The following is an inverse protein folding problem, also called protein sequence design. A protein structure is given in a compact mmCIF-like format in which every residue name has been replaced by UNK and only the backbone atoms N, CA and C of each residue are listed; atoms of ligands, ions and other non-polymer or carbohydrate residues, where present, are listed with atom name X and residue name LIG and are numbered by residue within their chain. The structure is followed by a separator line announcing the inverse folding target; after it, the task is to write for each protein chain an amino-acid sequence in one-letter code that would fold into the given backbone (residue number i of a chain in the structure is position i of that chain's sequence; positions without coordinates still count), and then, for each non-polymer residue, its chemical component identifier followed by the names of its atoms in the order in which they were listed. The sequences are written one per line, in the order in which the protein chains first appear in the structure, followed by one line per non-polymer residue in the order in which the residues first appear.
data_IF_779115571872
#
_entry.id   IF_779115571872
#
_cell.length_a   1.000
_cell.length_b   1.000
_cell.length_c   1.000
_cell.angle_alpha   90.00
_cell.angle_beta   90.00
_cell.angle_gamma   90.00
#
_symmetry.space_group_name_H-M   'P 1'
#
loop_
_entity.id
_entity.type
_entity.pdbx_description
1 polymer ?
#
# COMPACT_ATOMS: atom_id res chain seq x y z
N UNK A 1 21.31 16.63 -4.21
CA UNK A 1 20.86 15.82 -3.04
C UNK A 1 20.17 14.57 -3.80
N UNK A 2 20.24 13.78 -3.61
CA UNK A 2 19.86 12.29 -3.75
C UNK A 2 17.96 11.83 -4.02
N UNK A 3 16.89 12.08 -4.57
CA UNK A 3 15.76 11.70 -4.94
C UNK A 3 15.90 10.43 -4.56
N UNK A 4 15.34 10.47 -2.97
CA UNK A 4 14.98 8.78 -2.83
C UNK A 4 13.26 8.45 -3.05
N UNK A 5 13.21 7.38 -3.85
CA UNK A 5 11.30 6.73 -4.31
C UNK A 5 11.40 4.96 -3.24
N UNK A 6 10.74 5.40 -2.05
CA UNK A 6 10.35 4.06 -1.91
C UNK A 6 9.42 3.58 -1.85
N UNK A 7 9.49 2.73 -3.07
CA UNK A 7 8.16 1.86 -3.88
C UNK A 7 7.79 0.28 -2.82
N UNK A 8 6.30 0.02 -3.21
CA UNK A 8 5.89 -1.37 -2.34
C UNK A 8 6.66 -2.49 -3.04
N UNK A 9 7.18 -3.47 -2.19
CA UNK A 9 8.09 -4.50 -2.58
C UNK A 9 6.77 -5.74 -3.27
N UNK A 10 6.82 -5.73 -4.35
CA UNK A 10 5.36 -6.95 -5.40
C UNK A 10 5.81 -8.04 -4.27
N UNK A 11 6.88 -8.89 -3.75
CA UNK A 11 6.99 -10.07 -3.35
C UNK A 11 6.24 -10.10 -2.09
N UNK A 12 6.00 -8.89 -1.26
CA UNK A 12 5.12 -8.77 0.15
C UNK A 12 3.59 -8.81 0.12
N UNK A 13 3.39 -8.12 -0.82
CA UNK A 13 2.12 -7.92 -1.85
C UNK A 13 1.51 -8.63 -2.68
N UNK A 14 2.18 -9.86 -3.18
CA UNK A 14 1.80 -10.69 -3.88
C UNK A 14 0.57 -11.63 -3.46
N UNK A 15 0.42 -12.24 -1.61
CA UNK A 15 -0.33 -12.65 -1.02
C UNK A 15 -1.97 -12.07 -1.20
N UNK A 16 -1.67 -10.89 -0.48
CA UNK A 16 -3.16 -9.80 -0.27
C UNK A 16 -3.83 -9.39 -1.74
N UNK A 17 -2.90 -9.52 -2.99
CA UNK A 17 -3.01 -9.14 -3.98
C UNK A 17 -4.00 -10.30 -5.09
N UNK A 18 -3.23 -11.50 -4.79
CA UNK A 18 -3.96 -12.18 -5.31
C UNK A 18 -4.99 -12.96 -4.66
N UNK A 19 -5.37 -12.90 -3.19
CA UNK A 19 -6.67 -12.89 -2.31
C UNK A 19 -7.57 -12.38 -2.92
N UNK A 20 -7.61 -11.09 -2.88
CA UNK A 20 -8.55 -9.82 -3.03
C UNK A 20 -8.74 -9.95 -4.44
N UNK A 21 -7.95 -10.20 -5.71
CA UNK A 21 -8.08 -10.31 -7.13
C UNK A 21 -9.30 -11.92 -7.15
N UNK A 22 -9.08 -12.78 -6.35
CA UNK A 22 -9.94 -13.81 -5.96
C UNK A 22 -11.24 -13.70 -5.88
N UNK A 23 -11.38 -12.86 -5.55
CA UNK A 23 -12.98 -12.60 -4.65
C UNK A 23 -13.93 -12.11 -6.22
N UNK A 24 -13.50 -11.22 -6.78
CA UNK A 24 -14.32 -11.13 -8.19
C UNK A 24 -14.72 -12.24 -8.84
N UNK A 25 -13.56 -13.20 -9.44
CA UNK A 25 -13.24 -14.11 -9.75
C UNK A 25 -14.65 -15.05 -9.23
N UNK A 26 -14.63 -15.42 -7.75
CA UNK A 26 -15.21 -16.54 -7.47
C UNK A 26 -17.12 -15.57 -7.07
N UNK A 27 -17.39 -14.70 -7.33
CA UNK A 27 -18.28 -13.91 -7.23
C UNK A 27 -18.73 -14.31 -8.90
N UNK A 28 -18.23 -13.89 -9.75
CA UNK A 28 -18.55 -14.53 -11.08
C UNK A 28 -18.82 -15.85 -11.48
N UNK A 29 -17.91 -16.76 -10.80
CA UNK A 29 -18.02 -18.03 -11.13
C UNK A 29 -19.88 -18.72 -10.05
N UNK A 30 -20.22 -18.22 -9.49
CA UNK A 30 -21.20 -18.31 -8.51
C UNK A 30 -22.53 -17.75 -9.21
N UNK A 31 -22.08 -16.75 -9.72
CA UNK A 31 -23.41 -16.06 -9.95
C UNK A 31 -23.59 -16.83 -11.73
N UNK A 32 -22.73 -17.14 -12.49
CA UNK A 32 -22.39 -18.21 -13.66
C UNK A 32 -23.79 -19.65 -12.87
N UNK A 33 -22.98 -20.57 -12.17
CA UNK A 33 -23.32 -21.69 -11.35
C UNK A 33 -25.16 -21.10 -11.12
N UNK A 34 -25.39 -20.16 -10.46
CA UNK A 34 -26.94 -19.50 -9.91
C UNK A 34 -27.90 -19.07 -11.58
N UNK A 35 -26.91 -18.71 -12.46
CA UNK A 35 -27.83 -18.50 -13.74
C UNK A 35 -27.66 -19.81 -14.67
N UNK A 36 -26.80 -20.75 -14.61
CA UNK A 36 -27.40 -22.13 -15.42
C UNK A 36 -28.74 -22.62 -14.41
N UNK A 37 -28.71 -22.94 -13.42
CA UNK A 37 -29.73 -23.63 -12.66
C UNK A 37 -31.32 -22.45 -12.36
N UNK A 38 -30.97 -21.47 -13.11
CA UNK A 38 -32.09 -20.66 -13.15
C UNK A 38 -33.32 -21.68 -14.05
N UNK A 39 -34.84 -21.10 -13.74
CA UNK A 39 -35.55 -21.64 -13.84
C UNK A 39 -36.67 -20.79 -14.92
N UNK A 40 -35.50 -19.56 -15.12
CA UNK A 40 -35.80 -18.33 -15.77
C UNK A 40 -35.53 -18.26 -17.00
N UNK A 41 -36.35 -18.41 -18.18
CA UNK A 41 -35.82 -18.84 -19.49
C UNK A 41 -35.39 -17.54 -20.31
N UNK A 42 -35.34 -16.22 -19.64
CA UNK A 42 -34.74 -15.06 -20.53
C UNK A 42 -33.12 -14.97 -19.77
N UNK A 43 -33.32 -15.78 -18.74
CA UNK A 43 -31.79 -16.23 -18.09
C UNK A 43 -30.99 -17.29 -18.86
N UNK A 44 -31.48 -17.80 -19.46
CA UNK A 44 -30.83 -18.78 -19.70
C UNK A 44 -30.89 -18.53 -21.46
N UNK A 45 -31.53 -17.87 -22.03
CA UNK A 45 -31.54 -17.32 -23.40
C UNK A 45 -29.92 -16.43 -23.41
N UNK A 46 -29.80 -16.17 -22.38
CA UNK A 46 -28.12 -15.62 -23.07
C UNK A 46 -26.70 -16.00 -21.94
N UNK A 47 -26.50 -17.24 -22.53
CA UNK A 47 -25.60 -17.99 -20.99
C UNK A 47 -23.97 -17.28 -21.04
N UNK A 48 -23.85 -16.55 -22.70
CA UNK A 48 -22.65 -16.16 -23.17
C UNK A 48 -22.55 -14.46 -22.53
N UNK A 49 -23.55 -14.24 -22.63
CA UNK A 49 -22.88 -12.12 -22.79
C UNK A 49 -23.22 -11.81 -21.34
N UNK A 50 -23.92 -12.61 -20.21
CA UNK A 50 -23.44 -12.27 -18.64
C UNK A 50 -22.06 -12.93 -18.54
N UNK A 51 -21.91 -13.98 -18.81
CA UNK A 51 -20.31 -14.08 -18.47
C UNK A 51 -19.24 -13.05 -18.86
N UNK A 52 -19.08 -12.73 -20.23
CA UNK A 52 -18.02 -12.32 -20.80
C UNK A 52 -18.24 -11.05 -20.45
N UNK A 53 -19.78 -10.19 -20.22
CA UNK A 53 -19.70 -9.19 -19.43
C UNK A 53 -19.18 -8.89 -18.29
N UNK A 54 -19.38 -9.25 -17.36
CA UNK A 54 -18.36 -9.92 -16.00
C UNK A 54 -17.29 -10.26 -15.83
N UNK A 55 -16.81 -10.92 -16.75
CA UNK A 55 -15.02 -10.92 -16.82
C UNK A 55 -14.31 -9.39 -16.89
N UNK A 56 -15.28 -8.99 -18.26
CA UNK A 56 -14.42 -7.78 -18.36
C UNK A 56 -14.70 -6.44 -16.90
N UNK A 57 -15.85 -6.85 -16.17
CA UNK A 57 -15.78 -5.93 -15.02
C UNK A 57 -14.79 -6.69 -14.27
N UNK A 58 -14.24 -7.37 -13.90
CA UNK A 58 -13.51 -8.61 -13.21
C UNK A 58 -12.15 -7.75 -13.58
N UNK A 59 -11.89 -7.79 -14.92
CA UNK A 59 -10.57 -7.53 -15.43
C UNK A 59 -10.23 -5.64 -14.94
N UNK A 60 -10.97 -5.33 -15.12
CA UNK A 60 -10.97 -3.71 -14.94
C UNK A 60 -10.80 -4.01 -13.16
N UNK A 61 -12.14 -3.90 -12.51
CA UNK A 61 -10.95 -4.36 -11.08
C UNK A 61 -10.25 -4.34 -10.61
N UNK A 62 -9.83 -5.82 -11.15
CA UNK A 62 -8.28 -5.69 -10.94
C UNK A 62 -7.15 -5.34 -10.89
N UNK A 63 -7.72 -4.58 -12.63
CA UNK A 63 -6.55 -3.20 -12.91
C UNK A 63 -6.75 -2.10 -11.73
N UNK A 64 -7.48 -1.65 -11.07
CA UNK A 64 -7.84 -0.69 -10.59
C UNK A 64 -7.40 -1.24 -8.98
N UNK A 65 -7.61 -2.32 -8.31
CA UNK A 65 -6.90 -2.71 -7.55
C UNK A 65 -5.04 -2.41 -7.67
N UNK A 66 -4.90 -3.10 -8.73
CA UNK A 66 -3.31 -3.06 -8.57
C UNK A 66 -2.93 -1.72 -8.66
N UNK A 67 -3.47 -0.77 -9.23
CA UNK A 67 -3.34 0.83 -10.03
C UNK A 67 -3.26 1.05 -8.08
N UNK A 68 -4.26 0.80 -7.39
CA UNK A 68 -4.22 0.98 -5.66
C UNK A 68 -3.09 0.50 -5.03
N UNK A 69 -2.51 -0.23 -5.28
CA UNK A 69 -1.44 -0.97 -4.50
C UNK A 69 -0.40 -0.50 -4.60
N UNK A 70 0.14 -0.30 -6.24
CA UNK A 70 1.36 0.76 -6.64
C UNK A 70 1.44 2.29 -6.39
N UNK A 71 0.36 2.82 -6.01
CA UNK A 71 0.42 4.05 -6.23
C UNK A 71 0.61 4.47 -4.64
N UNK A 72 0.71 3.87 -3.60
CA UNK A 72 1.35 3.79 -2.37
C UNK A 72 3.10 3.90 -2.59
N UNK A 73 3.64 5.03 -1.84
CA UNK A 73 5.06 5.60 -2.29
C UNK A 73 5.42 6.38 -1.05
N UNK A 74 6.74 6.16 -0.61
CA UNK A 74 7.40 7.64 0.21
C UNK A 74 8.39 7.92 -0.78
N UNK A 75 8.39 9.43 -0.72
CA UNK A 75 9.30 10.09 -1.62
C UNK A 75 9.62 11.30 -0.89
N UNK A 76 11.08 11.07 -1.11
CA UNK A 76 11.89 11.89 0.00
C UNK A 76 12.94 12.41 -1.14
N UNK A 77 13.09 13.96 -1.00
CA UNK A 77 13.50 15.13 -2.11
C UNK A 77 15.02 15.63 -1.35
N UNK A 78 15.22 14.99 -0.19
CA UNK A 78 15.69 15.71 0.74
C UNK A 78 15.65 17.37 1.45
N UNK A 79 14.20 17.78 1.07
CA UNK A 79 13.85 19.13 1.86
C UNK A 79 12.32 18.63 2.34
N UNK A 80 11.62 17.47 1.62
CA UNK A 80 10.61 17.04 2.16
C UNK A 80 10.42 15.89 2.06
N UNK A 81 9.87 14.71 2.84
CA UNK A 81 9.32 13.72 3.04
C UNK A 81 7.79 13.41 2.88
N UNK A 82 7.60 12.92 1.59
CA UNK A 82 5.72 13.24 1.21
C UNK A 82 5.18 11.69 0.79
N UNK A 83 4.14 11.16 2.22
CA UNK A 83 3.27 10.25 1.72
C UNK A 83 2.61 10.53 0.91
N UNK A 84 1.98 9.17 0.00
CA UNK A 84 1.69 8.87 -1.39
C UNK A 84 0.38 8.06 -1.37
N UNK A 85 -0.69 8.37 -1.71
CA UNK A 85 -1.96 7.04 -1.52
C UNK A 85 -2.42 7.74 -2.48
N UNK A 86 -3.21 6.73 -4.05
CA UNK A 86 -3.72 7.06 -4.71
C UNK A 86 -3.23 7.88 -5.74
N UNK A 87 -1.89 7.80 -5.46
CA UNK A 87 -1.27 8.76 -6.60
C UNK A 87 -1.06 10.10 -6.11
N UNK A 88 -1.90 10.46 -5.37
CA UNK A 88 -1.80 11.92 -4.60
C UNK A 88 -0.87 12.41 -3.18
N UNK A 89 -0.36 13.22 -3.16
CA UNK A 89 0.06 12.95 -1.81
C UNK A 89 -0.48 13.37 -0.59
N UNK A 90 -0.47 12.73 0.25
CA UNK A 90 -1.53 12.72 1.74
C UNK A 90 -1.10 13.47 2.10
N UNK A 91 -0.10 12.81 2.98
CA UNK A 91 0.73 13.90 3.65
C UNK A 91 2.16 14.29 3.23
N UNK A 92 3.05 15.45 3.80
CA UNK A 92 4.10 16.53 3.44
C UNK A 92 4.58 16.78 4.74
N UNK A 93 5.75 16.24 5.23
CA UNK A 93 6.79 16.59 6.25
C UNK A 93 8.23 17.24 6.04
N UNK A 94 7.88 18.62 5.86
CA UNK A 94 9.17 19.33 5.68
C UNK A 94 10.57 18.90 7.00
N UNK A 95 11.50 18.42 6.37
CA UNK A 95 12.56 17.81 7.02
C UNK A 95 13.13 18.71 8.50
N UNK A 96 12.72 19.81 8.16
CA UNK A 96 13.47 20.34 9.57
C UNK A 96 12.54 20.60 10.48
N UNK A 97 10.99 19.88 10.33
CA UNK A 97 10.03 20.22 11.25
C UNK A 97 10.13 19.00 11.63
N UNK A 98 11.05 17.29 11.18
CA UNK A 98 10.85 15.96 11.52
C UNK A 98 11.95 16.01 13.08
N UNK A 99 11.59 15.72 14.01
CA UNK A 99 12.78 15.62 15.51
C UNK A 99 13.30 14.65 15.71
N UNK A 100 12.16 13.13 15.11
CA UNK A 100 12.12 11.68 15.54
C UNK A 100 11.73 10.85 14.64
N UNK A 101 12.42 9.99 13.90
CA UNK A 101 11.75 9.13 12.41
C UNK A 101 11.97 7.52 13.40
N UNK A 102 11.16 6.59 13.36
CA UNK A 102 11.64 5.51 13.52
C UNK A 102 10.42 4.21 12.80
N UNK A 103 11.45 3.00 13.07
CA UNK A 103 10.71 2.13 12.24
C UNK A 103 10.45 0.85 13.15
N UNK A 104 8.86 0.35 12.91
CA UNK A 104 8.92 -0.87 14.22
C UNK A 104 8.70 -2.11 12.93
N UNK A 105 9.88 -2.76 12.48
CA UNK A 105 9.48 -4.03 11.89
C UNK A 105 8.66 -5.11 12.41
N UNK A 106 8.27 -5.21 13.45
CA UNK A 106 7.18 -6.39 13.76
C UNK A 106 6.15 -5.87 13.74
N UNK A 107 5.65 -4.90 14.18
CA UNK A 107 4.25 -4.10 13.56
C UNK A 107 4.12 -3.77 12.09
N UNK A 108 5.43 -3.37 11.61
CA UNK A 108 5.48 -2.68 10.43
C UNK A 108 5.35 -1.13 10.06
N UNK A 109 5.39 -0.12 11.05
CA UNK A 109 4.88 1.00 10.86
C UNK A 109 6.03 1.73 11.01
N UNK A 110 5.99 2.74 10.39
CA UNK A 110 6.90 3.81 10.47
C UNK A 110 6.11 5.02 11.28
N UNK A 111 6.90 5.47 11.89
CA UNK A 111 6.65 6.43 12.94
C UNK A 111 7.52 7.80 12.47
N UNK A 112 6.61 9.34 12.99
CA UNK A 112 7.36 10.11 12.52
C UNK A 112 6.90 11.41 13.59
N UNK A 113 7.67 11.78 14.02
CA UNK A 113 7.30 12.54 15.20
C UNK A 113 8.20 14.08 14.50
N UNK A 114 6.58 15.31 14.49
CA UNK A 114 7.20 16.49 14.08
C UNK A 114 7.67 17.26 15.13
N UNK A 115 8.44 17.79 15.57
CA UNK A 115 8.51 18.71 16.71
C UNK A 115 7.32 20.18 16.27
N UNK A 116 7.34 20.87 15.01
CA UNK A 116 6.15 21.55 15.08
C UNK A 116 5.03 22.07 15.79
N UNK A 117 4.62 20.76 15.83
CA UNK A 117 2.66 20.16 15.72
C UNK A 117 2.84 19.67 16.75
N UNK A 118 4.05 19.00 17.84
CA UNK A 118 4.07 18.09 18.97
C UNK A 118 3.22 16.75 18.43
N UNK A 119 3.23 16.73 17.20
CA UNK A 119 2.78 15.08 16.37
C UNK A 119 3.03 13.94 16.40
N UNK A 120 2.56 12.65 16.67
CA UNK A 120 3.16 11.40 16.27
C UNK A 120 1.97 11.16 15.16
N UNK A 121 2.99 10.61 14.13
CA UNK A 121 2.72 10.07 12.70
C UNK A 121 2.83 9.23 12.59
N UNK A 122 2.27 7.48 12.43
CA UNK A 122 1.73 6.37 12.17
C UNK A 122 1.65 5.90 10.77
N UNK A 123 2.77 5.20 9.76
CA UNK A 123 2.38 5.18 8.47
C UNK A 123 2.84 3.84 8.43
N UNK A 124 1.09 2.99 8.05
CA UNK A 124 1.25 1.32 7.95
C UNK A 124 2.69 0.99 6.76
N UNK A 125 3.28 0.03 6.83
CA UNK A 125 4.46 0.17 6.57
C UNK A 125 4.63 -1.47 6.06
N UNK A 126 3.38 -2.45 5.68
CA UNK A 126 3.75 -3.50 5.62
C UNK A 126 3.80 -4.06 3.83
N UNK A 127 3.65 -3.07 3.40
CA UNK A 127 4.23 -3.43 1.60
C UNK A 127 5.09 -3.01 1.11
N UNK A 128 6.28 -2.18 2.15
CA UNK A 128 7.71 -2.06 2.12
C UNK A 128 8.92 -3.08 2.62
N UNK A 129 9.68 -3.34 1.83
CA UNK A 129 11.05 -4.13 2.12
C UNK A 129 11.26 -2.69 3.36
N UNK A 130 11.91 -3.84 4.47
CA UNK A 130 12.56 -3.34 5.92
C UNK A 130 14.12 -2.88 5.24
N UNK A 131 14.94 -3.26 4.27
CA UNK A 131 15.90 -2.85 4.35
C UNK A 131 15.99 -1.26 3.46
N UNK A 132 14.38 -1.33 1.84
CA UNK A 132 14.18 -0.10 1.99
C UNK A 132 13.66 1.41 3.22
N UNK A 133 13.17 0.99 4.49
CA UNK A 133 12.92 1.70 5.64
C UNK A 133 14.01 1.97 5.90
N UNK A 134 15.03 0.81 6.37
CA UNK A 134 16.65 1.14 6.46
C UNK A 134 17.27 2.34 6.25
N UNK A 135 17.18 2.17 4.91
CA UNK A 135 18.09 3.23 3.69
C UNK A 135 17.39 3.81 4.16
N UNK A 136 15.69 5.06 4.43
CA UNK A 136 15.26 5.96 4.57
C UNK A 136 15.65 6.66 5.98
N UNK A 137 15.61 5.62 6.50
CA UNK A 137 16.07 6.49 8.09
C UNK A 137 17.69 6.33 8.03
N UNK A 138 18.33 5.58 7.43
CA UNK A 138 19.94 6.25 7.33
C UNK A 138 20.12 7.53 6.74
N UNK A 139 19.57 7.52 5.80
CA UNK A 139 19.68 9.35 5.08
C UNK A 139 19.26 9.78 5.76
N UNK A 140 18.07 9.82 6.78
CA UNK A 140 17.10 10.91 7.47
C UNK A 140 18.31 11.00 8.67
N UNK A 141 19.50 10.20 9.15
CA UNK A 141 19.89 10.28 10.42
C UNK A 141 20.80 10.77 9.73
N UNK A 142 21.89 10.61 8.77
CA UNK A 142 23.11 10.83 8.20
C UNK A 142 23.34 12.66 7.73
N UNK A 143 22.09 12.62 6.74
CA UNK A 143 21.80 13.90 5.53
C UNK A 143 21.36 14.99 6.81
N UNK A 144 20.27 14.72 7.96
CA UNK A 144 19.88 15.58 8.32
C UNK A 144 20.19 15.92 9.87
N UNK A 145 20.98 14.71 10.38
CA UNK A 145 20.89 14.78 12.06
C UNK A 145 19.62 14.29 13.10
N UNK A 146 18.58 13.82 11.95
CA UNK A 146 17.13 13.38 12.70
C UNK A 146 17.69 11.99 13.43
N UNK A 147 16.81 12.24 14.80
CA UNK A 147 17.36 11.18 15.82
C UNK A 147 16.24 10.00 15.35
N UNK A 148 17.24 9.03 14.56
CA UNK A 148 16.40 7.16 14.07
C UNK A 148 16.15 6.67 15.33
N UNK A 149 15.06 5.78 15.23
CA UNK A 149 15.06 4.65 16.43
C UNK A 149 14.37 3.67 15.39
N UNK A 150 14.84 2.58 15.47
CA UNK A 150 14.36 1.03 15.27
C UNK A 150 13.95 0.28 16.34
N UNK A 151 13.13 0.07 16.41
CA UNK A 151 12.73 -0.78 17.38
C UNK A 151 12.61 -2.21 17.08
N UNK A 152 13.54 -2.91 17.72
CA UNK A 152 14.21 -4.21 17.79
C UNK A 152 12.64 -5.01 18.44
N UNK A 153 12.60 -5.97 18.01
CA UNK A 153 12.16 -7.49 19.18
C UNK A 153 12.38 -7.34 20.04
N UNK A 154 12.95 -6.47 20.55
CA UNK A 154 13.32 -6.51 22.08
C UNK A 154 13.79 -4.61 22.40
N UNK A 155 12.08 -3.88 22.65
CA UNK A 155 12.25 -2.77 22.80
C UNK A 155 12.76 -2.70 24.07
N UNK A 156 13.42 -0.92 24.15
CA UNK A 156 13.69 -0.71 25.48
C UNK A 156 12.61 -0.54 26.35
N UNK A 157 13.08 -1.83 27.65
CA UNK A 157 12.12 -1.86 29.35
C UNK A 157 12.37 -0.52 29.65
#
# INVERSE_FOLDING_TARGET
MKKLIVKPNWRLMRKTFILVCMIPFLLTALFGIVSIFSLRPEVQAAPFKFPLFSLLIDFFLIGLIYLIFISIRISFDGKKMIWYKFFLPVRSFPVDQINTAGYDPARKILLIYCRRKNSLYVFPCRNFAEKDMDGLLEILAREHGIKTIKTGPGGPS
#
